data_IF_246686063273
#
_entry.id   IF_246686063273
#
_cell.length_a   1.000
_cell.length_b   1.000
_cell.length_c   1.000
_cell.angle_alpha   90.00
_cell.angle_beta   90.00
_cell.angle_gamma   90.00
#
_symmetry.space_group_name_H-M   'P 1'
#
loop_
_entity.id
_entity.type
_entity.pdbx_description
1 polymer ?
#
# COMPACT_ATOMS: atom_id res chain seq x y z
N UNK A 1 6.57 -0.90 1.05
CA UNK A 1 7.37 -1.70 -0.42
C UNK A 1 6.59 -2.38 -1.47
N UNK A 2 7.23 -2.64 -2.64
CA UNK A 2 6.02 -3.48 -3.53
C UNK A 2 7.00 -5.10 -3.88
N UNK A 3 6.38 -5.87 -4.12
CA UNK A 3 6.41 -7.33 -4.26
C UNK A 3 6.29 -7.46 -5.69
N UNK A 4 6.55 -8.37 -6.27
CA UNK A 4 6.50 -9.25 -7.79
C UNK A 4 6.71 -10.56 -7.67
N UNK A 5 5.55 -11.29 -8.58
CA UNK A 5 5.58 -12.67 -8.50
C UNK A 5 5.81 -13.04 -9.82
N UNK A 6 5.89 -14.51 -10.33
CA UNK A 6 6.16 -15.11 -11.64
C UNK A 6 5.32 -14.76 -12.49
N UNK A 7 4.55 -14.63 -12.13
CA UNK A 7 3.42 -13.64 -13.53
C UNK A 7 3.37 -12.22 -13.44
N UNK A 8 4.03 -11.62 -12.77
CA UNK A 8 4.77 -10.26 -13.17
C UNK A 8 3.78 -9.62 -12.20
N UNK A 9 2.85 -9.82 -11.13
CA UNK A 9 1.68 -9.42 -10.66
C UNK A 9 2.47 -8.78 -9.41
N UNK A 10 2.39 -6.89 -9.80
CA UNK A 10 2.79 -6.11 -8.62
C UNK A 10 1.69 -6.02 -7.61
N UNK A 11 2.22 -5.63 -6.09
CA UNK A 11 1.22 -5.72 -4.89
C UNK A 11 2.18 -4.81 -3.84
N UNK A 12 1.73 -4.40 -3.20
CA UNK A 12 2.12 -3.53 -1.88
C UNK A 12 2.19 -4.63 -1.06
N UNK A 13 3.61 -4.30 -0.09
CA UNK A 13 3.27 -5.36 1.42
C UNK A 13 3.94 -3.85 2.47
N UNK A 14 3.65 -4.03 3.92
CA UNK A 14 4.42 -3.32 4.66
C UNK A 14 5.51 -4.39 5.64
N UNK A 15 6.29 -2.97 6.03
CA UNK A 15 7.41 -2.81 6.87
C UNK A 15 7.15 -2.36 7.92
N UNK A 16 7.66 -3.03 9.13
CA UNK A 16 7.93 -1.64 10.17
C UNK A 16 9.12 -2.18 10.76
N UNK A 17 9.87 -1.71 10.86
CA UNK A 17 11.65 -1.24 10.99
C UNK A 17 11.56 -0.98 12.41
N UNK A 18 12.35 -0.96 13.17
CA UNK A 18 13.53 -0.14 14.48
C UNK A 18 13.73 1.34 14.17
N UNK A 19 13.29 2.15 15.22
CA UNK A 19 13.18 3.56 14.89
C UNK A 19 14.39 4.02 14.85
N UNK A 20 15.42 3.21 15.88
CA UNK A 20 16.92 4.09 15.79
C UNK A 20 18.13 2.84 15.10
N UNK A 21 17.25 1.85 14.59
CA UNK A 21 17.90 0.64 13.93
C UNK A 21 17.26 0.48 12.54
N UNK A 22 17.31 1.17 11.28
CA UNK A 22 16.48 1.15 10.45
C UNK A 22 16.49 -0.38 9.39
N UNK A 23 17.65 -0.65 9.63
CA UNK A 23 17.86 -2.28 8.78
C UNK A 23 17.32 -3.13 9.68
N UNK A 24 16.92 -3.00 10.89
CA UNK A 24 16.47 -4.20 11.60
C UNK A 24 14.98 -4.08 11.15
N UNK A 25 14.25 -4.90 10.44
CA UNK A 25 12.94 -5.47 9.71
C UNK A 25 12.15 -5.98 11.47
N UNK A 26 11.13 -5.36 12.11
CA UNK A 26 10.56 -5.42 13.65
C UNK A 26 9.68 -6.60 13.07
N UNK A 27 8.73 -6.77 11.43
CA UNK A 27 7.97 -6.86 10.94
C UNK A 27 7.80 -6.53 9.80
N UNK A 28 7.15 -7.62 8.94
CA UNK A 28 6.49 -7.58 7.35
C UNK A 28 5.19 -8.59 6.97
N UNK A 29 4.59 -7.57 6.55
CA UNK A 29 3.18 -8.30 6.36
C UNK A 29 3.55 -9.23 5.07
N UNK A 30 2.63 -10.65 5.84
CA UNK A 30 2.73 -12.23 5.42
C UNK A 30 1.86 -12.14 4.04
N UNK A 31 1.23 -11.30 4.03
CA UNK A 31 0.07 -11.16 2.20
C UNK A 31 0.44 -9.59 1.89
N UNK A 32 0.24 -9.63 0.79
CA UNK A 32 -0.36 -8.48 -0.15
C UNK A 32 -1.01 -7.41 1.11
N UNK A 33 -0.74 -5.74 1.23
CA UNK A 33 -1.78 -5.30 1.83
C UNK A 33 -2.61 -4.60 1.00
N UNK A 34 -2.07 -4.93 -0.49
CA UNK A 34 -2.99 -3.71 -1.78
C UNK A 34 -2.42 -4.86 -3.04
N UNK A 35 -3.26 -5.18 -3.82
CA UNK A 35 -3.11 -5.12 -4.93
C UNK A 35 -3.71 -5.41 -6.32
N UNK A 36 -3.89 -5.68 -7.20
CA UNK A 36 -4.68 -5.32 -8.82
C UNK A 36 -5.65 -6.14 -8.70
N UNK A 37 -7.17 -5.48 -8.14
CA UNK A 37 -8.39 -5.64 -8.23
C UNK A 37 -9.48 -5.03 -9.45
N UNK A 38 -9.22 -3.41 -9.36
CA UNK A 38 -9.75 -2.61 -9.87
C UNK A 38 -9.92 -2.60 -11.20
N UNK A 39 -10.41 -2.71 -12.64
CA UNK A 39 -10.63 -2.48 -13.71
C UNK A 39 -9.30 -1.82 -14.54
N UNK A 40 -8.74 -0.87 -13.47
CA UNK A 40 -7.41 0.49 -14.14
C UNK A 40 -6.12 -0.18 -13.55
N UNK A 41 -6.42 -1.18 -12.68
CA UNK A 41 -4.76 -1.90 -12.45
C UNK A 41 -5.10 -2.84 -12.83
N UNK A 42 -6.06 -3.99 -12.93
CA UNK A 42 -5.28 -5.41 -14.10
C UNK A 42 -5.31 -5.18 -15.41
N UNK A 43 -6.31 -4.45 -16.09
CA UNK A 43 -5.64 -4.45 -17.55
C UNK A 43 -6.78 -3.42 -18.00
N UNK A 44 -6.87 -1.55 -17.88
CA UNK A 44 -7.47 -0.95 -18.59
C UNK A 44 -7.17 -1.30 -19.96
N UNK A 45 -8.04 -0.76 -21.31
CA UNK A 45 -7.45 -0.59 -22.61
C UNK A 45 -6.54 0.19 -23.06
N UNK A 46 -6.00 -0.62 -23.37
CA UNK A 46 -4.62 0.34 -23.53
C UNK A 46 -3.33 0.78 -22.90
N UNK A 47 -3.30 -0.02 -21.56
CA UNK A 47 -2.61 -0.24 -20.49
C UNK A 47 -0.88 -0.79 -20.91
N UNK A 48 -0.26 0.09 -20.54
CA UNK A 48 1.47 -0.28 -20.23
C UNK A 48 1.90 -1.39 -19.94
N UNK A 49 1.04 -1.77 -18.64
CA UNK A 49 1.91 -3.05 -17.79
C UNK A 49 0.30 -3.57 -17.16
N UNK A 50 -0.42 -4.71 -17.64
CA UNK A 50 -1.18 -5.16 -16.57
C UNK A 50 -1.03 -5.94 -15.12
N UNK A 51 -1.68 -5.48 -14.31
CA UNK A 51 -1.53 -6.45 -12.86
C UNK A 51 -0.65 -5.68 -12.19
N UNK A 52 -0.65 -4.24 -12.39
CA UNK A 52 0.53 -3.74 -11.33
C UNK A 52 -0.18 -2.82 -10.53
N UNK A 53 -0.28 -2.43 -9.03
CA UNK A 53 -0.19 -1.37 -8.36
C UNK A 53 1.45 -1.54 -7.38
N UNK A 54 1.70 0.13 -7.57
CA UNK A 54 3.11 0.20 -6.99
C UNK A 54 3.32 1.76 -6.58
N UNK A 55 3.47 1.79 -5.75
CA UNK A 55 3.77 2.83 -4.34
C UNK A 55 4.60 4.07 -5.01
N UNK A 56 4.02 4.97 -4.79
CA UNK A 56 4.43 6.43 -5.23
C UNK A 56 4.72 7.06 -3.72
N UNK A 57 4.12 6.92 -3.24
CA UNK A 57 4.32 8.09 -1.97
C UNK A 57 2.68 7.31 -0.51
N UNK A 58 3.19 7.79 0.45
CA UNK A 58 1.94 8.14 1.33
C UNK A 58 2.66 9.05 2.42
N UNK A 59 1.00 9.60 2.83
CA UNK A 59 0.93 10.56 3.46
C UNK A 59 -0.21 11.07 4.39
N UNK A 60 0.13 11.33 5.28
CA UNK A 60 -1.07 11.44 6.16
C UNK A 60 -2.64 12.78 5.51
N UNK A 61 -4.23 11.81 5.71
CA UNK A 61 -4.56 12.77 5.34
C UNK A 61 -4.66 14.04 6.18
N UNK A 62 -4.59 14.27 7.21
CA UNK A 62 -4.28 15.68 8.29
C UNK A 62 -2.78 15.91 8.45
N UNK A 63 -2.52 16.93 8.32
CA UNK A 63 -1.06 17.25 8.59
C UNK A 63 -0.58 17.32 10.07
N UNK A 64 0.34 16.38 10.57
CA UNK A 64 0.21 15.56 12.21
C UNK A 64 2.23 15.46 11.81
N UNK A 65 2.82 16.04 13.14
CA UNK A 65 3.73 15.47 13.36
C UNK A 65 4.08 13.60 13.67
N UNK A 66 3.08 13.20 14.34
CA UNK A 66 2.84 11.97 15.10
C UNK A 66 1.39 11.90 14.59
N UNK A 67 1.36 10.56 14.04
CA UNK A 67 -0.20 9.95 13.58
C UNK A 67 -0.45 8.87 14.70
N UNK A 68 -1.68 9.14 15.46
CA UNK A 68 -2.83 7.99 16.00
C UNK A 68 -3.34 6.67 15.22
N UNK A 69 -3.36 5.56 15.84
CA UNK A 69 -3.91 4.51 15.47
C UNK A 69 -5.34 5.11 14.07
N UNK A 70 -5.87 5.87 14.86
CA UNK A 70 -7.39 6.38 14.08
C UNK A 70 -6.79 7.24 12.80
N UNK A 71 -6.06 7.47 12.58
CA UNK A 71 -5.39 8.75 11.73
C UNK A 71 -5.24 7.72 10.21
N UNK A 72 -6.20 8.64 9.15
CA UNK A 72 -6.02 8.19 7.76
C UNK A 72 -4.69 8.62 7.02
N UNK A 73 -4.24 7.41 6.63
CA UNK A 73 -2.89 7.77 5.47
C UNK A 73 -3.53 7.61 4.05
N UNK A 74 -3.60 8.43 2.78
CA UNK A 74 -3.10 8.48 1.85
C UNK A 74 -2.27 7.26 1.47
N UNK A 75 -2.34 6.25 0.32
CA UNK A 75 -1.45 5.84 -0.60
C UNK A 75 -1.40 6.39 -1.66
N UNK A 76 -0.57 7.22 -2.72
CA UNK A 76 -0.80 7.08 -3.61
C UNK A 76 -0.23 5.84 -4.75
N UNK A 77 -0.24 5.42 -5.71
CA UNK A 77 -0.12 4.14 -6.19
C UNK A 77 -0.10 4.05 -7.38
N UNK A 78 0.93 4.35 -8.65
CA UNK A 78 0.80 3.80 -10.07
C UNK A 78 -0.09 2.91 -10.44
N UNK A 79 -0.92 2.84 -10.69
CA UNK A 79 -2.21 1.58 -12.15
C UNK A 79 -1.88 1.13 -13.28
N UNK A 80 -1.33 0.19 -13.47
CA UNK A 80 -1.18 -0.57 -14.56
C UNK A 80 0.17 0.12 -15.57
N UNK A 81 0.99 0.26 -14.99
CA UNK A 81 1.74 1.76 -15.49
C UNK A 81 1.12 2.97 -16.46
N UNK A 82 0.18 3.33 -16.31
CA UNK A 82 -1.43 4.14 -16.67
C UNK A 82 -1.38 5.03 -16.14
N UNK A 83 -2.22 4.86 -15.06
CA UNK A 83 -3.08 5.77 -14.29
C UNK A 83 -1.91 6.23 -12.72
N UNK A 84 -2.74 7.43 -12.04
CA UNK A 84 -2.27 7.29 -10.70
C UNK A 84 -3.68 7.42 -9.80
N UNK A 85 -3.53 6.50 -8.62
CA UNK A 85 -4.93 6.29 -7.95
C UNK A 85 -4.60 6.27 -6.44
N UNK A 86 -5.28 6.67 -5.43
CA UNK A 86 -4.92 6.77 -3.95
C UNK A 86 -5.88 5.86 -3.60
N UNK A 87 -5.57 5.06 -2.24
CA UNK A 87 -5.94 4.22 -1.46
C UNK A 87 -5.95 5.02 0.00
N UNK A 88 -7.04 4.49 0.53
CA UNK A 88 -6.94 4.85 2.12
C UNK A 88 -6.92 3.95 3.43
N UNK A 89 -6.22 3.80 4.64
CA UNK A 89 -5.94 2.92 5.94
C UNK A 89 -5.76 3.84 6.80
N UNK A 90 -6.26 2.96 7.89
CA UNK A 90 -5.64 3.94 9.34
C UNK A 90 -4.35 3.60 9.13
N UNK A 91 -3.67 4.32 10.57
CA UNK A 91 -2.06 3.77 10.71
C UNK A 91 -2.14 2.55 11.57
N UNK A 92 -3.43 2.14 11.85
CA UNK A 92 -3.42 0.70 12.50
C UNK A 92 -3.57 -0.27 12.33
N UNK A 93 -4.33 0.00 10.77
CA UNK A 93 -4.07 -0.91 9.42
C UNK A 93 -2.79 -1.80 9.10
N UNK A 94 -1.60 -0.88 10.09
CA UNK A 94 -0.43 -1.50 9.44
C UNK A 94 0.52 -1.72 10.53
N UNK A 95 0.16 -2.09 12.08
CA UNK A 95 0.50 -2.30 12.94
C UNK A 95 0.56 -3.69 13.18
N UNK A 96 1.28 -4.59 13.33
CA UNK A 96 0.83 -6.24 13.46
C UNK A 96 -0.02 -6.25 14.86
N UNK A 97 -0.48 -7.34 15.28
CA UNK A 97 -1.56 -7.57 16.72
C UNK A 97 -0.98 -7.44 17.24
N UNK A 98 -1.65 -6.78 18.08
CA UNK A 98 -3.33 -7.18 18.38
C UNK A 98 -4.40 -6.62 17.57
N UNK A 99 -3.85 -5.50 16.96
CA UNK A 99 -5.03 -4.43 17.15
C UNK A 99 -5.66 -4.21 15.31
N UNK A 100 -4.90 -5.01 14.38
CA UNK A 100 -5.18 -4.72 13.19
C UNK A 100 -5.58 -5.80 12.19
N UNK A 101 -7.11 -5.88 11.45
CA UNK A 101 -7.56 -6.12 10.06
C UNK A 101 -7.43 -5.56 9.50
N UNK A 102 -6.28 -6.03 8.17
CA UNK A 102 -6.05 -4.46 7.10
C UNK A 102 -7.31 -4.34 6.31
N UNK A 103 -8.19 -2.85 6.59
CA UNK A 103 -9.11 -2.93 5.83
C UNK A 103 -9.35 -1.26 4.78
N UNK A 104 -8.74 -1.54 3.35
CA UNK A 104 -8.63 -0.23 2.53
C UNK A 104 -10.12 -0.17 1.97
N UNK A 105 -10.29 1.58 2.06
CA UNK A 105 -11.06 2.09 0.95
C UNK A 105 -10.30 2.90 -0.38
N UNK A 106 -10.96 2.77 -1.46
CA UNK A 106 -10.43 2.57 -2.67
C UNK A 106 -11.17 4.26 -3.40
N UNK A 107 -10.69 4.85 -3.92
CA UNK A 107 -11.18 6.39 -4.68
C UNK A 107 -10.82 5.97 -5.75
N UNK A 108 -11.80 5.79 -6.83
CA UNK A 108 -10.98 6.33 -8.16
C UNK A 108 -11.66 7.12 -9.47
#
# INVERSE_FOLDING_TARGET
YHGVDYRSVYRLGALLLDGEEPERVIWRSPNPILEPEEPYECSPQGCQVPNVVFTCGALPKEEREVLEDDDEILVYYGAADTVVSVATAKVLDFIPWPHGVIRWSRQG
#
